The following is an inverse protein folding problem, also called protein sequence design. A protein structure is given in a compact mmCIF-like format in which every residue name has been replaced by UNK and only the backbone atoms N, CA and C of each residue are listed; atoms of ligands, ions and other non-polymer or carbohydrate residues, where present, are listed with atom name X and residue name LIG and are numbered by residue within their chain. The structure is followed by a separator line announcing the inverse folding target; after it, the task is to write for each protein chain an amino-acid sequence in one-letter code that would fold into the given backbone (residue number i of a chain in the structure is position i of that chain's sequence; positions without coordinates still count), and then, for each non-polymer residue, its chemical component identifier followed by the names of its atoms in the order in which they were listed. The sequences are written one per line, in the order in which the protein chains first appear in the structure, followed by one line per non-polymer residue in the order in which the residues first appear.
data_IF_437938643726
#
_entry.id   IF_437938643726
#
_cell.length_a   1.000
_cell.length_b   1.000
_cell.length_c   1.000
_cell.angle_alpha   90.00
_cell.angle_beta   90.00
_cell.angle_gamma   90.00
#
_symmetry.space_group_name_H-M   'P 1'
#
loop_
_entity.id
_entity.type
_entity.pdbx_description
1 polymer ?
#
# COMPACT_ATOMS: atom_id res chain seq x y z
N UNK A 1 5.21 -35.74 -34.52
CA UNK A 1 5.78 -34.90 -35.30
C UNK A 1 5.29 -34.03 -34.47
N UNK A 2 5.78 -32.36 -34.15
CA UNK A 2 5.46 -31.50 -33.87
C UNK A 2 4.23 -31.05 -34.26
N UNK A 3 3.54 -30.00 -33.87
CA UNK A 3 1.83 -29.78 -33.98
C UNK A 3 2.55 -28.41 -34.68
N UNK A 4 1.83 -28.06 -35.76
CA UNK A 4 2.38 -26.77 -37.08
C UNK A 4 1.54 -25.76 -36.60
N UNK A 5 0.24 -26.16 -36.17
CA UNK A 5 -0.19 -25.16 -35.34
C UNK A 5 -0.34 -24.11 -33.80
N UNK A 6 0.99 -24.83 -33.32
CA UNK A 6 1.15 -23.56 -32.02
C UNK A 6 1.66 -22.64 -32.56
N UNK A 7 1.28 -21.59 -31.76
CA UNK A 7 2.16 -20.34 -31.67
C UNK A 7 2.92 -20.15 -30.96
N UNK A 8 4.11 -19.59 -30.72
CA UNK A 8 4.97 -19.08 -29.34
C UNK A 8 5.20 -17.47 -29.82
N UNK A 9 5.08 -16.74 -28.55
CA UNK A 9 5.26 -15.63 -28.45
C UNK A 9 6.78 -15.24 -28.73
N UNK A 10 7.39 -13.92 -29.10
CA UNK A 10 8.65 -13.97 -29.20
C UNK A 10 9.19 -12.64 -28.10
N UNK A 11 7.98 -11.76 -28.22
CA UNK A 11 8.04 -10.54 -27.47
C UNK A 11 6.69 -10.94 -26.30
N UNK A 12 6.69 -10.17 -25.09
CA UNK A 12 6.03 -9.28 -24.02
C UNK A 12 4.57 -8.86 -24.92
N UNK A 13 4.74 -8.10 -26.12
CA UNK A 13 3.93 -7.43 -26.82
C UNK A 13 3.10 -8.11 -27.50
N UNK A 14 3.66 -9.19 -28.05
CA UNK A 14 3.43 -10.26 -28.87
C UNK A 14 2.29 -11.31 -28.03
N UNK A 15 3.45 -11.81 -26.82
CA UNK A 15 2.45 -12.46 -25.98
C UNK A 15 0.72 -12.11 -25.22
N UNK A 16 0.76 -10.79 -24.83
CA UNK A 16 -0.42 -9.70 -24.66
C UNK A 16 -0.99 -9.69 -25.87
N UNK A 17 -0.85 -9.67 -27.04
CA UNK A 17 -1.85 -9.68 -28.33
C UNK A 17 -2.42 -10.74 -28.69
N UNK A 18 -1.53 -12.21 -28.23
CA UNK A 18 -2.22 -13.32 -28.51
C UNK A 18 -3.27 -14.16 -27.33
N UNK A 19 -2.66 -13.44 -26.00
CA UNK A 19 -3.95 -13.38 -25.05
C UNK A 19 -5.66 -12.85 -25.44
N UNK A 20 -5.47 -11.51 -26.50
CA UNK A 20 -6.39 -11.09 -26.76
C UNK A 20 -7.16 -11.55 -28.27
N UNK A 21 -6.46 -12.51 -28.99
CA UNK A 21 -6.52 -12.71 -30.16
C UNK A 21 -7.03 -14.01 -29.75
N UNK A 22 -7.19 -14.65 -28.98
CA UNK A 22 -7.47 -16.08 -28.52
C UNK A 22 -9.55 -15.67 -28.47
N UNK A 23 -10.39 -15.37 -29.21
CA UNK A 23 -11.47 -15.25 -29.22
C UNK A 23 -12.36 -15.91 -30.43
N UNK A 24 -11.77 -17.00 -30.65
CA UNK A 24 -11.86 -18.42 -31.92
C UNK A 24 -13.60 -18.73 -31.22
N UNK A 25 -14.30 -19.23 -32.06
CA UNK A 25 -15.44 -20.16 -31.41
C UNK A 25 -15.36 -21.22 -31.13
N UNK A 26 -14.14 -21.75 -31.79
CA UNK A 26 -13.60 -23.20 -31.36
C UNK A 26 -13.17 -23.06 -29.59
N UNK A 27 -12.78 -22.18 -29.63
CA UNK A 27 -12.13 -21.74 -27.81
C UNK A 27 -13.51 -22.13 -27.08
N UNK A 28 -14.42 -21.31 -27.33
CA UNK A 28 -15.88 -21.09 -26.36
C UNK A 28 -16.40 -22.88 -26.48
N UNK A 29 -16.68 -23.43 -27.90
CA UNK A 29 -16.84 -24.95 -27.59
C UNK A 29 -16.10 -25.74 -27.37
N UNK A 30 -14.92 -25.23 -26.94
CA UNK A 30 -13.97 -26.32 -26.32
C UNK A 30 -14.18 -26.27 -25.11
N UNK A 31 -14.09 -24.91 -24.01
CA UNK A 31 -14.48 -24.42 -23.10
C UNK A 31 -15.39 -24.75 -22.42
N UNK A 32 -16.92 -24.74 -23.19
CA UNK A 32 -18.32 -25.47 -23.06
C UNK A 32 -17.56 -27.29 -22.60
N UNK A 33 -17.24 -27.86 -23.46
CA UNK A 33 -17.19 -28.79 -23.78
C UNK A 33 -16.76 -29.48 -22.33
N UNK A 34 -15.30 -29.26 -21.74
CA UNK A 34 -14.58 -29.20 -20.73
C UNK A 34 -15.46 -28.92 -19.87
N UNK A 35 -16.44 -27.52 -19.58
CA UNK A 35 -17.28 -27.15 -18.49
C UNK A 35 -18.52 -28.70 -18.29
N UNK A 36 -18.85 -29.29 -18.74
CA UNK A 36 -19.93 -30.26 -19.00
C UNK A 36 -19.23 -31.48 -18.63
N UNK A 37 -17.79 -31.73 -19.36
CA UNK A 37 -17.05 -33.01 -18.55
C UNK A 37 -17.04 -32.54 -17.10
N UNK A 38 -16.76 -31.54 -16.69
CA UNK A 38 -16.49 -31.31 -14.85
C UNK A 38 -17.82 -30.96 -14.62
N UNK A 39 -18.56 -30.75 -15.06
CA UNK A 39 -20.30 -31.16 -14.37
C UNK A 39 -20.72 -32.51 -14.35
N UNK A 40 -20.55 -33.22 -15.33
CA UNK A 40 -20.88 -34.74 -14.91
C UNK A 40 -19.69 -35.44 -14.04
N UNK A 41 -19.01 -35.09 -13.32
CA UNK A 41 -18.09 -35.38 -12.13
C UNK A 41 -19.20 -35.52 -10.97
N UNK A 42 -19.03 -36.84 -10.51
CA UNK A 42 -19.78 -37.05 -9.24
C UNK A 42 -19.11 -36.71 -7.87
N UNK A 43 -18.68 -35.15 -7.74
CA UNK A 43 -18.40 -34.51 -6.29
C UNK A 43 -18.51 -35.58 -5.17
N UNK A 44 -19.57 -36.24 -4.67
CA UNK A 44 -19.88 -37.65 -3.71
C UNK A 44 -18.77 -38.61 -3.74
N UNK A 45 -18.02 -39.13 -4.83
CA UNK A 45 -17.17 -40.13 -4.73
C UNK A 45 -15.76 -39.54 -5.26
N UNK A 46 -15.30 -37.99 -4.74
CA UNK A 46 -14.18 -37.44 -5.03
C UNK A 46 -13.65 -36.96 -3.38
N UNK A 47 -12.27 -37.57 -3.49
CA UNK A 47 -11.93 -37.50 -1.97
C UNK A 47 -11.43 -35.81 -2.09
N UNK A 48 -11.40 -34.57 -0.95
CA UNK A 48 -10.36 -33.82 -1.24
C UNK A 48 -9.06 -33.74 -1.26
N UNK A 49 -8.88 -33.20 -2.33
CA UNK A 49 -7.30 -33.02 -2.32
C UNK A 49 -6.39 -31.87 -1.16
N UNK A 50 -5.54 -32.12 -0.76
CA UNK A 50 -4.48 -31.43 0.05
C UNK A 50 -3.65 -30.36 -0.67
N UNK A 51 -4.19 -28.78 -0.52
CA UNK A 51 -3.14 -28.32 -1.24
C UNK A 51 -2.12 -28.29 -0.33
N UNK A 52 -0.93 -28.22 -1.32
CA UNK A 52 0.79 -28.21 -0.54
C UNK A 52 1.13 -26.29 -0.03
N UNK A 53 1.18 -25.97 1.14
CA UNK A 53 2.04 -25.32 1.42
C UNK A 53 3.06 -24.80 1.27
N UNK A 54 3.58 -24.12 0.70
CA UNK A 54 5.09 -23.95 0.21
C UNK A 54 5.46 -23.51 1.42
N UNK A 55 6.74 -25.05 1.89
CA UNK A 55 7.80 -24.56 3.35
C UNK A 55 9.08 -24.97 2.55
N UNK A 56 9.96 -23.85 2.83
CA UNK A 56 11.54 -23.63 2.18
C UNK A 56 12.48 -24.06 3.36
N UNK A 57 11.67 -24.21 4.50
CA UNK A 57 13.01 -24.41 5.39
C UNK A 57 12.75 -25.46 6.30
N UNK A 58 11.84 -26.69 5.71
CA UNK A 58 11.78 -27.66 5.68
C UNK A 58 12.17 -28.74 4.78
N UNK A 59 13.70 -29.22 4.96
CA UNK A 59 14.39 -29.99 3.72
C UNK A 59 13.49 -31.30 3.62
N UNK A 60 12.70 -32.10 4.79
CA UNK A 60 11.59 -33.51 4.75
C UNK A 60 10.50 -32.96 3.78
N UNK A 61 10.24 -32.19 2.68
CA UNK A 61 8.99 -32.06 2.48
C UNK A 61 8.88 -32.00 0.90
N UNK A 62 9.79 -32.27 0.46
CA UNK A 62 10.47 -32.40 -0.72
C UNK A 62 10.11 -31.19 -1.85
N UNK A 63 9.97 -30.00 -1.28
CA UNK A 63 9.24 -28.73 -1.60
C UNK A 63 10.55 -28.21 -2.79
N UNK A 64 11.68 -27.81 -1.93
CA UNK A 64 13.04 -27.30 -2.39
C UNK A 64 14.17 -28.89 -3.20
N UNK A 65 13.42 -29.61 -3.31
CA UNK A 65 13.93 -31.19 -4.26
C UNK A 65 13.07 -30.59 -5.55
N UNK A 66 11.94 -30.23 -5.48
CA UNK A 66 11.71 -30.70 -7.05
C UNK A 66 11.61 -29.55 -7.83
N UNK A 67 11.89 -28.59 -6.36
CA UNK A 67 11.77 -26.94 -7.44
C UNK A 67 13.58 -27.06 -7.85
N UNK A 68 13.88 -27.21 -7.34
CA UNK A 68 15.87 -27.72 -7.64
C UNK A 68 16.16 -28.73 -9.08
N UNK A 69 15.45 -29.94 -8.70
CA UNK A 69 14.86 -30.39 -10.32
C UNK A 69 14.48 -29.71 -11.16
N UNK A 70 13.36 -29.19 -11.04
CA UNK A 70 12.50 -28.74 -12.25
C UNK A 70 13.48 -27.84 -12.94
N UNK A 71 14.20 -26.61 -11.88
CA UNK A 71 14.59 -25.87 -12.23
C UNK A 71 16.21 -26.06 -13.40
N UNK A 72 16.54 -27.32 -12.93
CA UNK A 72 17.64 -27.84 -13.58
C UNK A 72 17.60 -28.47 -14.71
N UNK A 73 16.57 -29.40 -14.92
CA UNK A 73 15.62 -30.05 -16.37
C UNK A 73 15.83 -29.00 -16.65
N UNK A 74 15.39 -27.63 -16.35
CA UNK A 74 14.89 -26.83 -17.67
C UNK A 74 15.69 -25.98 -17.96
N UNK A 75 16.98 -25.72 -17.01
CA UNK A 75 18.25 -25.00 -17.66
C UNK A 75 19.16 -26.19 -18.07
N UNK A 76 19.34 -26.86 -18.07
CA UNK A 76 19.74 -28.42 -19.33
C UNK A 76 19.04 -27.70 -20.79
N UNK A 77 18.21 -28.16 -20.93
CA UNK A 77 17.33 -27.85 -22.06
C UNK A 77 18.10 -26.29 -23.13
N UNK A 78 18.00 -25.60 -22.26
CA UNK A 78 18.58 -24.32 -22.79
C UNK A 78 20.22 -23.82 -22.25
N UNK A 79 21.18 -25.21 -22.07
CA UNK A 79 22.51 -24.84 -21.72
C UNK A 79 22.68 -24.10 -20.44
N UNK A 80 21.79 -23.58 -19.77
CA UNK A 80 21.87 -22.78 -18.43
C UNK A 80 22.75 -23.81 -17.78
N UNK A 81 23.78 -23.11 -16.84
CA UNK A 81 24.74 -24.22 -16.30
C UNK A 81 23.72 -24.48 -14.56
N UNK A 82 23.12 -25.15 -13.82
CA UNK A 82 22.55 -25.81 -12.76
C UNK A 82 22.78 -25.10 -12.03
N UNK A 83 21.65 -25.02 -11.07
CA UNK A 83 22.19 -24.72 -9.47
C UNK A 83 21.46 -25.71 -8.73
N UNK A 84 22.50 -25.53 -7.56
CA UNK A 84 22.49 -26.37 -6.00
C UNK A 84 20.71 -26.20 -5.48
N UNK A 85 20.75 -26.78 -4.24
CA UNK A 85 19.59 -26.83 -3.64
C UNK A 85 18.97 -25.56 -2.87
N UNK A 86 20.45 -25.29 -2.42
CA UNK A 86 21.29 -23.99 -1.24
C UNK A 86 21.04 -22.42 -2.62
N UNK A 87 21.12 -22.72 -3.13
CA UNK A 87 21.19 -21.16 -4.33
C UNK A 87 19.70 -21.37 -4.92
N UNK A 88 19.21 -22.68 -4.65
CA UNK A 88 17.95 -22.65 -5.35
C UNK A 88 16.95 -21.96 -4.32
N UNK A 89 17.35 -22.07 -3.30
CA UNK A 89 16.41 -21.99 -1.54
C UNK A 89 16.90 -20.73 -1.53
N UNK A 90 17.98 -20.40 -1.71
CA UNK A 90 17.81 -18.51 -1.31
C UNK A 90 17.14 -17.80 -2.56
N UNK A 91 17.42 -18.13 -3.62
CA UNK A 91 16.27 -17.38 -5.11
C UNK A 91 14.92 -17.73 -4.91
N UNK A 92 14.21 -18.91 -4.75
CA UNK A 92 13.03 -19.12 -5.00
C UNK A 92 12.35 -19.07 -3.51
N UNK A 93 13.02 -19.11 -2.33
CA UNK A 93 12.86 -18.66 -0.84
C UNK A 93 12.85 -17.22 -0.70
N UNK A 94 13.15 -16.64 -1.41
CA UNK A 94 13.68 -15.42 -1.33
C UNK A 94 14.28 -14.94 -0.14
N UNK A 95 15.24 -15.50 0.16
CA UNK A 95 15.87 -15.28 1.59
C UNK A 95 16.35 -14.10 1.39
N UNK A 96 16.54 -13.24 2.51
CA UNK A 96 17.32 -12.12 2.77
C UNK A 96 18.40 -12.35 3.71
N UNK A 97 20.13 -12.34 2.91
CA UNK A 97 20.57 -12.53 3.81
C UNK A 97 20.87 -12.10 5.47
N UNK A 98 21.35 -12.47 6.39
CA UNK A 98 21.10 -11.72 7.45
C UNK A 98 22.50 -12.36 8.28
N UNK A 99 23.14 -11.51 9.21
CA UNK A 99 24.35 -11.83 9.95
C UNK A 99 24.15 -10.92 11.54
N UNK A 100 24.46 -11.57 12.54
CA UNK A 100 23.90 -10.79 14.25
C UNK A 100 25.33 -9.55 13.53
N UNK A 101 26.28 -9.40 13.48
CA UNK A 101 27.40 -8.69 13.40
C UNK A 101 26.65 -7.66 12.34
N UNK A 102 25.89 -7.81 11.55
CA UNK A 102 25.27 -6.10 10.71
C UNK A 102 24.28 -5.78 11.62
N UNK A 103 23.02 -6.21 12.42
CA UNK A 103 22.12 -6.46 12.96
C UNK A 103 22.78 -5.63 14.58
N UNK A 104 23.85 -5.99 15.16
CA UNK A 104 24.39 -5.60 16.38
C UNK A 104 25.17 -4.00 15.63
N UNK A 105 25.87 -3.85 14.59
CA UNK A 105 26.18 -2.44 14.73
C UNK A 105 25.16 -1.56 14.26
N UNK A 106 23.69 -2.22 13.30
CA UNK A 106 22.53 -0.93 13.23
C UNK A 106 21.89 -0.78 15.06
N UNK A 107 21.89 -1.69 15.78
CA UNK A 107 21.52 -1.45 17.06
C UNK A 107 21.78 -0.60 17.82
N UNK A 108 23.44 -0.73 17.48
CA UNK A 108 23.98 0.46 18.42
C UNK A 108 24.04 1.76 17.78
N UNK A 109 24.01 1.83 16.39
CA UNK A 109 23.93 3.40 16.22
C UNK A 109 22.42 3.90 15.88
N UNK A 110 21.58 3.14 16.32
CA UNK A 110 20.10 3.77 16.67
C UNK A 110 20.06 3.61 18.17
N UNK A 111 20.60 3.10 19.09
CA UNK A 111 20.91 3.43 20.33
C UNK A 111 21.74 4.90 20.34
N UNK A 112 22.54 5.15 19.62
CA UNK A 112 22.97 6.60 20.14
C UNK A 112 21.91 7.56 19.53
N UNK A 113 21.20 7.50 17.99
CA UNK A 113 20.10 8.31 18.04
C UNK A 113 19.22 8.32 18.76
N UNK A 114 18.85 7.41 19.43
CA UNK A 114 18.46 7.26 20.53
C UNK A 114 18.52 8.42 21.77
N UNK A 115 19.67 8.56 22.55
CA UNK A 115 20.10 9.32 23.50
C UNK A 115 19.90 10.65 23.19
N UNK A 116 19.25 11.09 21.92
CA UNK A 116 19.03 12.12 21.34
C UNK A 116 17.84 12.69 21.62
N UNK A 117 16.33 11.90 22.00
CA UNK A 117 15.64 11.48 21.73
C UNK A 117 15.41 11.65 23.31
N UNK A 118 16.19 11.66 24.36
CA UNK A 118 15.63 11.13 25.96
C UNK A 118 15.84 12.37 26.23
N UNK A 119 14.26 13.26 26.72
CA UNK A 119 13.90 14.23 27.37
C UNK A 119 13.99 14.18 28.95
N UNK A 120 13.00 14.71 30.20
CA UNK A 120 12.46 15.10 31.19
C UNK A 120 11.02 13.97 31.03
N UNK A 121 10.46 13.16 30.09
CA UNK A 121 9.35 12.69 30.30
C UNK A 121 8.30 13.40 30.08
N UNK A 122 8.37 14.94 29.98
CA UNK A 122 7.19 15.63 30.39
C UNK A 122 7.34 16.48 28.62
N UNK A 123 7.88 16.40 27.92
CA UNK A 123 7.92 16.90 26.56
C UNK A 123 8.74 15.88 25.54
N UNK A 124 9.00 15.85 24.44
CA UNK A 124 10.11 15.54 23.70
C UNK A 124 11.04 16.64 23.39
N UNK A 125 12.51 16.34 23.58
CA UNK A 125 13.12 17.17 23.71
C UNK A 125 13.32 18.11 22.30
N UNK A 126 13.53 18.89 22.25
CA UNK A 126 13.89 20.32 21.09
C UNK A 126 15.04 19.76 20.45
N UNK A 127 15.71 19.32 19.92
CA UNK A 127 16.73 18.94 19.68
C UNK A 127 16.67 19.07 17.95
N UNK A 128 17.99 20.03 17.85
CA UNK A 128 17.79 20.63 16.14
C UNK A 128 18.47 19.50 15.26
N UNK A 129 17.39 18.98 14.17
CA UNK A 129 17.75 18.29 13.09
C UNK A 129 18.99 18.05 12.39
N UNK A 130 20.12 19.32 12.49
CA UNK A 130 21.72 18.65 12.03
C UNK A 130 22.23 18.01 12.96
N UNK A 131 21.88 17.98 14.27
CA UNK A 131 22.31 16.92 15.01
C UNK A 131 22.21 15.36 14.88
N UNK A 132 20.95 15.16 14.25
CA UNK A 132 20.19 13.83 13.65
C UNK A 132 21.17 13.32 12.86
N UNK A 133 21.78 12.11 12.55
CA UNK A 133 22.30 11.30 11.65
C UNK A 133 22.27 10.16 10.83
N UNK A 134 21.37 9.68 9.81
CA UNK A 134 21.43 8.65 9.11
C UNK A 134 22.59 7.99 8.57
N UNK A 135 22.54 6.57 9.41
CA UNK A 135 23.92 5.83 9.03
C UNK A 135 23.84 4.83 7.88
N UNK A 136 24.54 4.63 7.02
CA UNK A 136 24.57 3.97 6.24
C UNK A 136 26.16 3.39 6.05
N UNK A 137 25.83 1.61 6.01
CA UNK A 137 27.61 1.18 6.64
C UNK A 137 27.33 -0.07 5.30
N UNK A 138 28.57 -0.68 4.99
CA UNK A 138 28.74 -1.94 4.25
C UNK A 138 29.87 -2.32 5.04
N UNK A 139 29.99 -3.20 6.25
CA UNK A 139 30.97 -3.94 6.94
C UNK A 139 31.94 -4.98 5.82
N UNK A 140 31.69 -5.46 4.50
CA UNK A 140 32.42 -6.07 3.36
C UNK A 140 33.32 -4.71 3.08
N UNK A 141 33.22 -3.41 2.99
CA UNK A 141 34.20 -2.61 2.56
C UNK A 141 34.13 -1.33 3.68
N UNK A 142 34.87 -2.31 5.35
CA UNK A 142 34.65 -1.49 6.12
C UNK A 142 33.89 -0.18 5.99
N UNK A 143 32.88 0.23 5.16
CA UNK A 143 32.69 1.58 4.82
C UNK A 143 31.15 2.26 5.79
N UNK A 144 31.45 3.01 6.26
CA UNK A 144 30.33 3.82 7.14
C UNK A 144 30.44 5.36 6.50
N UNK A 145 28.79 5.98 6.47
CA UNK A 145 28.68 7.43 5.89
C UNK A 145 27.27 7.27 6.82
N UNK A 146 27.29 9.04 7.28
CA UNK A 146 26.21 9.71 7.53
C UNK A 146 25.78 10.68 7.18
N UNK A 147 24.71 10.66 6.98
CA UNK A 147 23.93 12.17 6.08
C UNK A 147 23.08 12.71 7.32
N UNK A 148 22.72 13.97 7.20
CA UNK A 148 21.38 14.72 7.52
C UNK A 148 20.57 14.17 7.20
N UNK A 149 19.28 13.94 7.78
CA UNK A 149 17.87 13.79 7.71
C UNK A 149 17.59 14.88 6.98
N UNK A 150 16.73 14.23 6.16
CA UNK A 150 15.60 15.52 5.11
C UNK A 150 14.82 16.36 5.75
N UNK A 151 14.72 17.61 5.60
CA UNK A 151 13.69 18.26 6.44
C UNK A 151 12.31 17.85 6.07
N UNK A 152 11.37 18.15 6.36
CA UNK A 152 9.68 18.03 6.07
C UNK A 152 9.94 18.87 4.77
N UNK A 153 9.43 18.36 3.70
CA UNK A 153 8.88 19.67 2.91
C UNK A 153 7.58 20.68 3.31
N UNK A 154 7.95 21.62 3.31
CA UNK A 154 6.80 23.10 3.34
C UNK A 154 5.83 23.00 2.52
N UNK A 155 4.78 22.67 2.76
CA UNK A 155 3.78 23.43 1.55
C UNK A 155 2.93 24.31 2.13
N UNK A 156 2.90 25.35 1.15
CA UNK A 156 2.16 27.16 1.70
C UNK A 156 0.60 26.54 1.57
N UNK A 157 -0.33 27.06 2.77
CA UNK A 157 -1.15 27.00 2.97
C UNK A 157 -1.21 28.47 3.26
N UNK A 158 -2.60 29.29 2.96
CA UNK A 158 -2.90 30.77 2.83
C UNK A 158 -1.53 31.41 3.79
N UNK A 159 -1.63 32.02 4.47
CA UNK A 159 -0.44 33.05 5.29
C UNK A 159 0.58 32.38 5.23
N UNK A 160 0.26 30.88 5.68
CA UNK A 160 1.40 30.33 6.19
C UNK A 160 2.12 29.13 5.63
N UNK A 161 2.64 27.86 6.44
CA UNK A 161 3.42 26.51 6.06
C UNK A 161 3.06 25.93 6.60
N UNK A 162 2.73 24.23 6.02
CA UNK A 162 2.58 23.29 6.87
C UNK A 162 3.41 22.16 6.45
N UNK A 163 3.56 20.77 6.99
CA UNK A 163 4.21 19.75 7.35
C UNK A 163 3.57 18.63 6.86
N UNK A 164 4.05 17.33 6.69
CA UNK A 164 3.38 16.38 6.77
C UNK A 164 3.16 15.78 8.43
N UNK A 165 3.51 16.47 8.76
CA UNK A 165 3.36 16.43 10.63
C UNK A 165 2.26 17.23 11.25
N UNK A 166 1.61 18.45 10.40
CA UNK A 166 1.07 19.19 10.82
C UNK A 166 -0.55 18.63 10.83
N UNK A 167 -1.73 18.99 11.30
CA UNK A 167 -3.00 18.39 11.11
C UNK A 167 -3.94 19.41 12.28
N UNK A 168 -5.32 19.37 11.28
CA UNK A 168 -6.18 20.07 12.07
C UNK A 168 -6.87 19.18 12.92
N UNK A 169 -7.34 19.37 14.50
CA UNK A 169 -7.61 18.61 15.28
C UNK A 169 -8.81 18.99 15.23
N UNK A 170 -10.17 18.92 15.22
CA UNK A 170 -11.71 18.78 15.94
C UNK A 170 -12.24 18.20 16.23
N UNK A 171 -12.90 18.62 17.67
CA UNK A 171 -14.08 17.80 18.02
C UNK A 171 -15.49 17.39 17.54
N UNK A 172 -16.10 16.82 17.52
CA UNK A 172 -17.09 16.22 16.87
C UNK A 172 -18.35 16.18 18.29
N UNK A 173 -19.32 15.90 18.08
CA UNK A 173 -20.46 15.75 16.74
C UNK A 173 -20.39 16.99 16.57
N UNK A 174 -20.51 17.33 14.85
CA UNK A 174 -20.52 18.18 14.32
C UNK A 174 -21.55 18.51 12.83
N UNK A 175 -22.39 19.22 12.86
CA UNK A 175 -22.42 18.98 11.39
C UNK A 175 -21.92 19.58 10.15
N UNK A 176 -21.65 18.72 8.81
CA UNK A 176 -21.05 19.55 7.96
C UNK A 176 -20.74 21.23 7.41
N UNK A 177 -21.92 21.82 8.14
CA UNK A 177 -21.74 23.17 7.54
C UNK A 177 -21.27 23.31 8.95
N UNK A 178 -20.58 23.34 9.83
CA UNK A 178 -20.23 23.37 11.32
C UNK A 178 -18.73 23.50 11.17
N UNK A 179 -18.66 22.59 10.60
CA UNK A 179 -16.88 21.97 10.45
C UNK A 179 -16.63 22.83 9.17
N UNK A 180 -17.09 23.17 7.65
CA UNK A 180 -16.48 23.81 6.34
C UNK A 180 -16.96 25.59 7.42
N UNK A 181 -17.22 25.91 7.78
CA UNK A 181 -17.30 26.99 8.40
C UNK A 181 -16.16 27.35 9.91
N UNK A 182 -15.49 26.20 10.25
CA UNK A 182 -15.08 25.91 10.90
C UNK A 182 -13.34 25.99 10.26
N UNK A 183 -13.21 25.58 9.36
CA UNK A 183 -12.13 25.61 8.27
C UNK A 183 -11.91 26.80 7.88
N UNK A 184 -13.43 27.46 7.54
CA UNK A 184 -13.20 29.03 6.74
C UNK A 184 -12.67 30.00 7.92
N UNK A 185 -13.26 29.74 9.42
CA UNK A 185 -12.61 30.70 10.36
C UNK A 185 -11.22 30.57 10.61
N UNK A 186 -10.38 29.30 10.66
CA UNK A 186 -9.30 28.79 11.30
C UNK A 186 -8.45 29.40 9.69
N UNK A 187 -8.85 28.76 8.43
CA UNK A 187 -7.69 29.02 7.50
C UNK A 187 -8.21 30.47 7.09
N UNK A 188 -9.01 30.93 6.52
CA UNK A 188 -9.72 31.41 5.68
C UNK A 188 -10.02 31.42 4.15
N UNK A 189 -9.70 29.81 4.31
CA UNK A 189 -10.30 28.98 2.93
C UNK A 189 -11.47 28.55 2.66
N UNK A 190 -12.35 28.67 1.44
CA UNK A 190 -13.22 28.19 1.05
C UNK A 190 -13.51 26.69 0.62
N UNK A 191 -13.79 25.96 1.45
CA UNK A 191 -13.95 24.35 1.46
C UNK A 191 -14.35 24.17 -0.46
N UNK A 192 -13.83 23.51 -1.19
CA UNK A 192 -14.09 22.73 -2.35
C UNK A 192 -14.67 21.50 -2.34
N UNK A 193 -14.00 20.70 -2.33
CA UNK A 193 -13.90 19.24 -1.70
C UNK A 193 -13.39 18.63 -0.63
N UNK A 194 -13.92 17.74 -0.32
CA UNK A 194 -13.88 17.19 1.09
C UNK A 194 -14.25 15.62 1.16
N UNK A 195 -12.90 14.52 1.42
CA UNK A 195 -13.02 13.38 1.17
C UNK A 195 -12.53 12.66 2.81
N UNK A 196 -13.00 11.62 2.80
CA UNK A 196 -12.64 10.25 3.89
C UNK A 196 -12.18 8.98 3.15
N UNK A 197 -10.94 9.19 3.23
CA UNK A 197 -10.31 7.84 1.93
C UNK A 197 -10.34 8.18 0.72
N UNK A 198 -11.52 6.82 -0.02
CA UNK A 198 -11.74 7.36 -1.33
C UNK A 198 -13.20 7.25 -1.48
N UNK A 199 -13.85 8.01 -0.61
CA UNK A 199 -14.90 8.39 -0.58
C UNK A 199 -15.34 10.01 -0.59
N UNK A 200 -15.88 10.28 -1.78
CA UNK A 200 -15.97 11.61 -1.91
C UNK A 200 -17.38 12.02 -0.74
N UNK A 201 -17.26 13.12 0.33
CA UNK A 201 -18.60 13.32 0.92
C UNK A 201 -18.37 14.95 0.83
N UNK A 202 -17.96 15.38 0.17
CA UNK A 202 -18.35 16.84 0.13
C UNK A 202 -17.92 17.54 -1.24
N UNK A 203 -18.16 18.05 -2.25
CA UNK A 203 -18.19 18.81 -3.42
C UNK A 203 -18.46 19.77 -4.26
N UNK A 204 -18.04 20.47 -4.45
CA UNK A 204 -19.28 21.61 -5.30
C UNK A 204 -19.70 21.24 -6.47
N UNK A 205 -18.88 20.25 -6.88
CA UNK A 205 -19.96 19.30 -8.21
C UNK A 205 -21.03 18.74 -7.80
N UNK A 206 -21.35 18.56 -6.99
CA UNK A 206 -23.00 17.75 -6.24
C UNK A 206 -24.33 18.43 -6.89
N UNK A 207 -25.09 18.38 -6.90
CA UNK A 207 -26.36 18.89 -7.03
C UNK A 207 -27.03 19.73 -6.09
N UNK A 208 -27.49 21.09 -5.95
CA UNK A 208 -27.75 22.16 -4.92
C UNK A 208 -28.46 21.21 -3.99
N UNK A 209 -29.52 20.54 -4.24
CA UNK A 209 -30.38 19.98 -3.29
C UNK A 209 -29.81 18.82 -2.24
N UNK A 210 -28.28 17.83 -2.78
CA UNK A 210 -28.07 17.68 -2.36
C UNK A 210 -26.25 17.73 -1.23
N UNK A 211 -26.10 19.04 -2.04
CA UNK A 211 -25.36 19.66 -0.92
C UNK A 211 -26.15 20.35 0.47
N UNK A 212 -27.43 20.91 0.28
CA UNK A 212 -28.33 21.30 1.05
C UNK A 212 -28.46 20.55 1.72
N UNK A 213 -28.60 19.07 2.09
CA UNK A 213 -28.84 17.72 2.17
C UNK A 213 -27.73 17.43 3.37
N UNK A 214 -26.39 17.55 2.76
CA UNK A 214 -25.35 17.38 3.44
C UNK A 214 -24.84 18.23 4.24
N UNK A 215 -25.25 19.29 4.27
CA UNK A 215 -24.76 20.47 4.78
C UNK A 215 -25.32 20.25 6.51
N UNK A 216 -26.59 19.71 6.17
CA UNK A 216 -27.34 19.50 7.64
C UNK A 216 -27.20 18.51 8.36
N UNK A 217 -26.59 17.59 8.33
CA UNK A 217 -26.22 15.81 8.73
C UNK A 217 -25.24 16.09 9.22
N UNK A 218 -24.98 15.10 10.01
CA UNK A 218 -23.62 15.31 11.12
C UNK A 218 -22.69 13.91 10.45
N UNK A 219 -21.62 14.73 10.53
CA UNK A 219 -20.18 14.06 9.60
C UNK A 219 -19.88 12.16 9.95
N UNK A 220 -20.60 12.06 10.89
CA UNK A 220 -20.69 10.77 11.26
C UNK A 220 -21.72 10.13 10.17
N UNK A 221 -22.87 10.45 10.34
CA UNK A 221 -23.95 9.34 8.89
C UNK A 221 -23.26 9.61 7.35
N UNK A 222 -23.20 10.57 7.35
CA UNK A 222 -22.75 11.26 5.68
C UNK A 222 -21.74 10.04 5.16
N UNK A 223 -20.58 9.98 6.45
CA UNK A 223 -19.52 9.07 6.36
C UNK A 223 -20.02 7.51 5.91
N UNK A 224 -20.78 7.22 6.31
CA UNK A 224 -21.72 6.25 6.77
C UNK A 224 -22.38 5.47 5.53
N UNK A 225 -22.98 6.64 5.00
CA UNK A 225 -23.96 6.74 4.12
C UNK A 225 -22.93 6.64 2.46
N UNK A 226 -22.23 7.16 2.58
CA UNK A 226 -21.10 7.38 1.15
C UNK A 226 -20.01 6.23 1.01
N UNK A 227 -20.28 5.89 2.38
CA UNK A 227 -18.66 4.29 2.29
C UNK A 227 -20.12 3.13 2.15
N UNK A 228 -21.43 3.73 2.43
CA UNK A 228 -22.19 2.31 3.07
C UNK A 228 -21.99 0.98 3.99
N UNK A 229 -21.30 1.79 4.58
CA UNK A 229 -20.59 0.96 6.16
C UNK A 229 -20.67 1.68 7.02
N UNK A 230 -21.13 1.17 8.45
CA UNK A 230 -21.06 1.69 9.69
C UNK A 230 -19.97 1.84 10.00
N UNK A 231 -19.70 2.99 10.71
CA UNK A 231 -18.31 3.13 11.58
C UNK A 231 -18.11 2.64 12.53
N UNK A 232 -17.26 1.33 12.90
CA UNK A 232 -17.04 0.18 13.96
C UNK A 232 -16.79 1.31 15.27
N UNK A 233 -17.47 0.46 16.36
CA UNK A 233 -17.68 1.42 17.61
C UNK A 233 -16.25 1.73 18.13
N UNK A 234 -15.61 0.94 18.10
CA UNK A 234 -13.76 1.50 18.26
C UNK A 234 -12.74 2.53 17.61
N UNK A 235 -13.30 2.82 16.55
CA UNK A 235 -13.03 4.30 15.84
C UNK A 235 -13.12 5.56 16.99
N UNK A 236 -12.38 6.15 17.26
CA UNK A 236 -12.25 7.26 17.59
C UNK A 236 -12.15 8.47 17.13
N UNK A 237 -11.57 8.42 15.15
CA UNK A 237 -11.59 9.58 15.12
C UNK A 237 -11.12 9.12 13.32
N UNK A 238 -12.08 10.18 12.68
CA UNK A 238 -11.85 10.03 11.16
C UNK A 238 -10.54 10.94 10.38
N UNK A 239 -10.10 10.31 9.53
CA UNK A 239 -9.32 11.63 8.92
C UNK A 239 -10.01 12.20 7.31
N UNK A 240 -9.95 13.38 7.35
CA UNK A 240 -10.58 13.77 6.13
C UNK A 240 -9.46 14.40 5.51
N UNK A 241 -9.54 14.65 3.94
CA UNK A 241 -8.72 15.27 3.01
C UNK A 241 -9.35 16.30 2.84
N UNK A 242 -8.94 17.88 2.88
CA UNK A 242 -9.71 18.84 2.16
C UNK A 242 -8.81 19.71 0.75
N UNK A 243 -9.53 20.03 0.05
CA UNK A 243 -9.21 21.08 -0.68
C UNK A 243 -10.19 22.30 -0.31
N UNK A 244 -9.46 23.57 -0.81
CA UNK A 244 -9.99 24.51 -0.03
C UNK A 244 -9.50 25.45 -1.35
N UNK A 245 -10.65 26.70 -2.00
CA UNK A 245 -10.09 27.57 -2.28
C UNK A 245 -9.35 28.85 -1.97
N UNK A 246 -8.57 29.82 -2.29
CA UNK A 246 -7.65 30.97 -1.93
C UNK A 246 -8.73 32.28 -2.40
N UNK A 247 -8.66 33.62 -2.11
CA UNK A 247 -9.08 34.64 -2.43
C UNK A 247 -9.44 34.48 -4.45
N UNK A 248 -7.83 34.08 -4.55
CA UNK A 248 -7.86 34.40 -5.88
C UNK A 248 -8.38 33.20 -6.58
N UNK A 249 -9.14 32.22 -5.70
CA UNK A 249 -9.60 31.11 -7.24
C UNK A 249 -8.78 30.16 -6.85
N UNK A 250 -7.63 30.18 -6.50
CA UNK A 250 -6.97 29.29 -7.11
C UNK A 250 -6.79 27.93 -5.76
N UNK A 251 -6.59 27.25 -6.11
CA UNK A 251 -6.81 25.19 -5.46
C UNK A 251 -5.93 25.23 -4.58
N UNK A 252 -6.00 25.12 -3.38
CA UNK A 252 -4.67 25.19 -1.70
C UNK A 252 -5.11 24.01 -1.35
N UNK A 253 -4.39 23.52 -0.74
CA UNK A 253 -4.08 22.11 0.36
C UNK A 253 -4.01 22.71 1.31
N UNK A 254 -5.05 22.32 2.18
CA UNK A 254 -4.50 22.05 3.73
C UNK A 254 -3.98 21.16 4.66
N UNK A 255 -3.43 20.79 5.97
CA UNK A 255 -3.20 20.07 6.60
C UNK A 255 -4.50 18.94 6.73
N UNK A 256 -4.32 17.83 6.89
CA UNK A 256 -5.60 16.93 6.59
C UNK A 256 -6.20 17.08 8.41
N UNK A 257 -7.44 16.50 8.38
CA UNK A 257 -8.45 17.57 9.64
C UNK A 257 -8.30 15.60 10.09
N UNK A 258 -7.70 15.38 11.26
CA UNK A 258 -8.34 14.43 12.52
C UNK A 258 -9.74 14.90 13.23
N UNK A 259 -10.91 14.55 12.47
CA UNK A 259 -12.34 14.72 13.24
C UNK A 259 -12.43 13.80 14.35
N UNK A 260 -12.08 13.89 15.20
CA UNK A 260 -12.57 13.25 16.71
C UNK A 260 -14.14 12.68 16.79
N UNK A 261 -14.33 11.46 16.81
CA UNK A 261 -16.20 11.18 16.93
C UNK A 261 -16.68 11.13 18.43
N UNK A 262 -15.90 11.82 19.05
CA UNK A 262 -16.33 11.63 20.32
C UNK A 262 -15.18 12.54 21.18
#
# INVERSE_FOLDING_TARGET
MPKSDVKIAVTEAEAKQEEKATADDDVDEKLQSVMMNLAKLNKKTTKSLIPIDFEKDDDTNHHMEFITAASNLRADNYQITPADVMKTKQIAGRIIPALATTTAAVAGLVCIELYKMIGDGHQPPNVPLKVFKNGFLNLALPFFGFSEPIAAPKKKCADGYFTLWDRFEIQGPKKMKELIQWIKEETGLDVTMMSCGVSLIYSFFLSSDKRMERLEQDMKDIVEEVTRKKIPDYVQSIVLEVIANNKDDEDVEIPYIKFNLR
#
